data_IF_698689581329
#
_entry.id   IF_698689581329
#
_cell.length_a   1.000
_cell.length_b   1.000
_cell.length_c   1.000
_cell.angle_alpha   90.00
_cell.angle_beta   90.00
_cell.angle_gamma   90.00
#
_symmetry.space_group_name_H-M   'P 1'
#
loop_
_entity.id
_entity.type
_entity.pdbx_description
1 polymer ?
#
# COMPACT_ATOMS: atom_id res chain seq x y z
N UNK A 1 -7.31 46.15 -37.37
CA UNK A 1 -6.01 45.71 -35.97
C UNK A 1 -6.82 45.76 -34.68
N UNK A 2 -7.77 46.56 -34.34
CA UNK A 2 -8.39 46.24 -33.70
C UNK A 2 -9.24 44.77 -32.96
N UNK A 3 -10.23 44.73 -34.07
CA UNK A 3 -11.14 43.52 -33.90
C UNK A 3 -10.63 42.60 -33.74
N UNK A 4 -9.27 41.80 -34.25
CA UNK A 4 -8.10 41.12 -34.56
C UNK A 4 -7.97 40.93 -32.91
N UNK A 5 -7.70 41.95 -31.87
CA UNK A 5 -7.13 41.88 -30.48
C UNK A 5 -8.68 41.29 -29.90
N UNK A 6 -9.80 41.89 -30.27
CA UNK A 6 -11.22 42.01 -29.47
C UNK A 6 -11.41 40.41 -29.56
N UNK A 7 -11.16 39.29 -30.58
CA UNK A 7 -11.32 38.02 -30.72
C UNK A 7 -10.28 37.32 -30.16
N UNK A 8 -8.87 38.08 -30.48
CA UNK A 8 -7.94 36.50 -29.36
C UNK A 8 -7.98 36.59 -27.98
N UNK A 9 -8.60 37.52 -27.25
CA UNK A 9 -9.03 37.60 -25.94
C UNK A 9 -10.02 36.58 -25.70
N UNK A 10 -10.91 36.52 -25.98
CA UNK A 10 -11.69 35.39 -25.88
C UNK A 10 -11.15 34.23 -26.08
N UNK A 11 -10.34 33.83 -27.06
CA UNK A 11 -9.91 32.33 -27.41
C UNK A 11 -8.94 31.82 -26.60
N UNK A 12 -8.41 33.16 -26.48
CA UNK A 12 -7.24 32.74 -25.24
C UNK A 12 -7.65 32.40 -24.03
N UNK A 13 -8.71 32.74 -23.54
CA UNK A 13 -9.72 32.57 -22.56
C UNK A 13 -10.17 31.58 -22.19
N UNK A 14 -10.66 30.92 -23.40
CA UNK A 14 -11.47 30.02 -23.81
C UNK A 14 -10.74 28.70 -23.52
N UNK A 15 -9.55 28.61 -24.03
CA UNK A 15 -8.18 28.06 -23.84
C UNK A 15 -7.48 27.39 -23.03
N UNK A 16 -7.54 28.55 -21.88
CA UNK A 16 -7.54 28.66 -20.68
C UNK A 16 -8.68 27.88 -19.81
N UNK A 17 -9.63 27.32 -20.10
CA UNK A 17 -10.56 26.54 -19.80
C UNK A 17 -10.63 24.94 -20.05
N UNK A 18 -10.34 24.73 -21.56
CA UNK A 18 -9.89 23.30 -21.94
C UNK A 18 -9.01 22.42 -21.32
N UNK A 19 -7.88 23.34 -20.25
CA UNK A 19 -6.21 22.31 -19.93
C UNK A 19 -6.36 22.52 -18.70
N UNK A 20 -7.78 21.58 -17.80
CA UNK A 20 -7.56 21.07 -16.88
C UNK A 20 -7.17 19.31 -17.40
N UNK A 21 -5.69 19.29 -17.56
CA UNK A 21 -4.87 17.74 -18.08
C UNK A 21 -5.41 17.59 -16.71
N UNK A 22 -5.58 16.36 -16.59
CA UNK A 22 -6.32 15.87 -14.99
C UNK A 22 -4.83 14.82 -15.17
N UNK A 23 -3.74 15.29 -14.80
CA UNK A 23 -3.11 14.00 -14.82
C UNK A 23 -3.44 13.05 -13.47
N UNK A 24 -4.00 11.73 -14.19
CA UNK A 24 -4.55 10.77 -13.43
C UNK A 24 -2.87 10.45 -12.45
N UNK A 25 -2.60 10.98 -11.00
CA UNK A 25 -1.48 10.55 -10.41
C UNK A 25 -1.84 8.90 -10.20
N UNK A 26 -0.99 7.99 -10.53
CA UNK A 26 -1.25 6.37 -10.82
C UNK A 26 -1.03 5.83 -9.46
N UNK A 27 -0.16 6.65 -8.70
CA UNK A 27 0.25 6.53 -7.09
C UNK A 27 1.62 6.18 -7.11
N UNK A 28 2.17 5.39 -6.48
CA UNK A 28 3.64 5.05 -6.31
C UNK A 28 3.58 3.78 -7.23
N UNK A 29 4.59 3.99 -8.40
CA UNK A 29 4.35 2.91 -9.13
C UNK A 29 6.34 2.13 -9.12
N UNK A 30 6.30 2.52 -7.84
CA UNK A 30 7.56 1.47 -7.58
C UNK A 30 7.38 0.35 -6.28
N UNK A 31 7.91 -0.73 -5.98
CA UNK A 31 7.57 -0.98 -5.18
C UNK A 31 5.74 -1.54 -4.98
N UNK A 32 5.12 -1.82 -6.31
CA UNK A 32 4.26 -2.97 -6.58
C UNK A 32 3.87 -3.69 -5.95
N UNK A 33 4.57 -4.56 -5.07
CA UNK A 33 3.85 -5.72 -4.10
C UNK A 33 4.50 -5.36 -2.73
N UNK A 34 3.51 -5.67 -2.06
CA UNK A 34 3.89 -5.71 -0.57
C UNK A 34 5.30 -6.79 -0.01
N UNK A 35 5.38 -7.68 -0.82
CA UNK A 35 6.72 -8.14 -0.61
C UNK A 35 7.73 -7.85 -0.54
N UNK A 36 7.79 -6.54 -2.17
CA UNK A 36 9.12 -6.06 -2.65
C UNK A 36 9.44 -5.06 -1.40
N UNK A 37 7.59 -4.25 -0.69
CA UNK A 37 8.05 -3.19 -0.10
C UNK A 37 8.82 -3.60 1.37
N UNK A 38 8.48 -5.08 2.17
CA UNK A 38 8.64 -5.29 2.87
C UNK A 38 10.50 -5.44 3.08
N UNK A 39 10.73 -5.87 1.88
CA UNK A 39 12.53 -6.62 1.83
C UNK A 39 12.81 -5.06 2.17
N UNK A 40 12.52 -3.90 1.09
CA UNK A 40 13.29 -2.72 1.18
C UNK A 40 13.18 -1.95 2.50
N UNK A 41 12.02 -2.26 3.21
CA UNK A 41 12.04 -1.82 4.62
C UNK A 41 13.41 -2.94 5.53
N UNK A 42 13.43 -4.00 5.40
CA UNK A 42 14.50 -4.50 5.99
C UNK A 42 16.07 -4.06 5.76
N UNK A 43 16.12 -3.96 4.89
CA UNK A 43 17.35 -3.91 3.83
C UNK A 43 17.85 -2.32 3.83
N UNK A 44 17.02 -1.23 3.22
CA UNK A 44 17.51 -0.17 3.21
C UNK A 44 16.38 1.12 4.45
N UNK A 45 15.38 0.81 4.83
CA UNK A 45 14.70 1.92 5.79
C UNK A 45 15.30 1.46 7.10
N UNK A 46 15.07 -0.08 7.43
CA UNK A 46 15.59 -0.54 9.01
C UNK A 46 17.10 -0.60 9.24
N UNK A 47 17.98 -0.65 8.06
CA UNK A 47 19.31 -1.09 7.92
C UNK A 47 20.11 -0.54 9.38
N UNK A 48 20.08 0.64 9.43
CA UNK A 48 20.71 1.49 10.69
C UNK A 48 19.93 1.86 12.12
N UNK A 49 18.67 1.96 11.82
CA UNK A 49 17.88 1.36 12.82
C UNK A 49 17.07 0.25 13.04
N UNK A 50 17.28 -0.87 13.69
CA UNK A 50 16.52 -2.44 13.60
C UNK A 50 15.84 -2.10 15.15
N UNK A 51 14.62 -1.70 15.52
CA UNK A 51 14.07 -1.70 16.87
C UNK A 51 12.60 -1.55 16.36
N UNK A 52 11.89 -2.48 16.77
CA UNK A 52 10.55 -2.44 16.94
C UNK A 52 9.63 -1.24 17.53
N UNK A 53 8.31 -1.22 16.87
CA UNK A 53 7.87 0.42 16.24
C UNK A 53 7.36 0.01 17.76
N UNK A 54 6.72 -0.68 18.02
CA UNK A 54 5.89 -0.43 19.71
C UNK A 54 6.66 -0.29 20.70
N UNK A 55 7.17 -1.56 20.95
CA UNK A 55 8.09 -1.96 22.08
C UNK A 55 9.71 -1.25 21.96
N UNK A 56 10.06 -0.88 21.18
CA UNK A 56 11.82 -0.27 21.26
C UNK A 56 13.05 -1.17 21.40
N UNK A 57 11.68 -2.80 21.21
CA UNK A 57 13.16 -3.50 21.33
C UNK A 57 13.80 -3.74 19.59
N UNK A 58 15.44 -4.09 20.29
CA UNK A 58 16.45 -4.58 18.97
C UNK A 58 15.81 -6.28 18.15
N UNK A 59 16.37 -6.07 17.04
CA UNK A 59 15.92 -6.88 16.17
C UNK A 59 17.08 -7.32 15.17
N UNK A 60 17.69 -8.55 15.03
CA UNK A 60 18.43 -8.75 13.97
C UNK A 60 18.20 -9.39 12.45
N UNK A 61 19.26 -9.06 11.46
CA UNK A 61 18.66 -9.19 9.75
C UNK A 61 17.69 -10.33 10.16
N UNK A 62 17.81 -11.49 10.32
CA UNK A 62 16.98 -12.30 10.46
C UNK A 62 15.75 -12.40 11.20
N UNK A 63 15.20 -11.13 11.38
CA UNK A 63 14.13 -10.87 11.87
C UNK A 63 13.85 -11.48 13.35
N UNK A 64 14.55 -11.98 14.21
CA UNK A 64 14.52 -12.33 15.29
C UNK A 64 14.65 -11.22 16.29
N UNK A 65 13.38 -10.82 16.95
CA UNK A 65 13.73 -10.15 18.13
C UNK A 65 14.30 -10.33 19.26
N UNK A 66 15.67 -10.02 19.57
CA UNK A 66 16.48 -9.96 20.71
C UNK A 66 16.08 -9.82 22.13
N UNK A 67 15.96 -10.55 23.47
CA UNK A 67 15.56 -10.64 24.64
C UNK A 67 15.75 -9.10 25.22
N UNK A 68 15.18 -8.60 25.52
CA UNK A 68 14.93 -6.95 26.31
C UNK A 68 13.96 -6.90 26.62
N UNK A 69 14.08 -6.22 28.03
CA UNK A 69 13.17 -5.96 28.56
C UNK A 69 11.97 -6.21 29.76
N UNK A 70 10.84 -6.27 29.42
CA UNK A 70 9.67 -7.26 30.32
C UNK A 70 8.88 -7.27 29.70
N UNK A 71 8.70 -7.99 28.00
CA UNK A 71 7.82 -7.98 27.22
C UNK A 71 7.85 -10.03 28.19
N UNK A 72 6.22 -9.82 28.44
CA UNK A 72 5.81 -11.18 28.76
C UNK A 72 4.81 -11.29 27.37
N UNK A 73 5.16 -12.27 26.32
CA UNK A 73 4.19 -13.23 25.69
C UNK A 73 3.22 -13.63 26.04
N UNK A 74 1.80 -12.66 25.42
CA UNK A 74 0.52 -13.41 25.95
C UNK A 74 0.13 -15.17 25.73
N UNK A 75 0.83 -15.47 24.79
CA UNK A 75 1.04 -16.74 23.94
C UNK A 75 2.14 -17.05 23.63
N UNK A 76 2.69 -18.41 24.56
CA UNK A 76 4.07 -18.92 23.91
C UNK A 76 3.95 -19.65 22.48
N UNK A 77 4.88 -19.04 21.54
CA UNK A 77 5.20 -19.76 20.54
C UNK A 77 5.86 -18.63 19.54
N UNK A 78 6.29 -19.32 17.97
CA UNK A 78 7.23 -18.62 17.19
C UNK A 78 6.72 -17.22 17.11
N UNK A 79 5.57 -16.67 16.94
CA UNK A 79 5.47 -15.16 16.74
C UNK A 79 5.65 -14.41 17.59
N UNK A 80 5.81 -14.66 18.85
CA UNK A 80 6.35 -13.69 19.85
C UNK A 80 7.94 -12.84 19.95
N UNK A 81 9.03 -14.04 19.03
CA UNK A 81 10.35 -14.05 19.00
C UNK A 81 10.71 -13.80 17.85
N UNK A 82 9.84 -12.66 16.63
CA UNK A 82 9.88 -12.66 15.09
C UNK A 82 9.50 -11.17 14.81
N UNK A 83 10.26 -10.20 14.21
CA UNK A 83 9.11 -9.32 13.51
C UNK A 83 8.46 -9.63 12.41
N UNK A 84 6.87 -9.00 12.63
CA UNK A 84 6.43 -8.63 11.45
C UNK A 84 6.04 -7.23 11.27
N UNK A 85 6.00 -6.87 10.09
CA UNK A 85 5.55 -5.88 9.10
C UNK A 85 4.23 -5.40 9.37
N UNK A 86 3.72 -4.25 10.34
CA UNK A 86 2.61 -3.77 10.45
C UNK A 86 2.20 -2.70 10.08
N UNK A 87 0.81 -2.65 9.41
CA UNK A 87 0.05 -1.88 8.67
C UNK A 87 -0.44 -0.49 9.62
N UNK A 88 0.62 0.02 9.61
CA UNK A 88 -0.16 1.51 10.65
C UNK A 88 -1.11 1.62 10.50
N UNK A 89 -1.97 2.04 9.37
CA UNK A 89 -3.27 1.97 9.21
C UNK A 89 -3.68 0.25 8.66
N UNK A 90 -4.84 -0.16 9.08
CA UNK A 90 -4.94 -1.90 8.65
C UNK A 90 -5.66 -2.08 7.52
N UNK A 91 -4.96 -2.88 6.49
CA UNK A 91 -5.38 -2.90 5.05
C UNK A 91 -7.26 -3.62 5.13
N UNK A 92 -7.92 -3.53 6.22
CA UNK A 92 -8.88 -3.81 6.29
C UNK A 92 -9.86 -2.40 5.73
N UNK A 93 -9.39 -1.43 6.67
CA UNK A 93 -9.88 -0.46 6.82
C UNK A 93 -10.04 0.20 5.65
N UNK A 94 -8.90 0.33 4.71
CA UNK A 94 -9.10 0.79 3.43
C UNK A 94 -9.54 0.03 1.94
N UNK A 95 -9.69 -1.29 2.43
CA UNK A 95 -9.25 -2.27 1.20
C UNK A 95 -11.39 -2.74 1.31
N UNK A 96 -11.52 -2.78 2.85
CA UNK A 96 -12.96 -3.26 2.50
C UNK A 96 -13.89 -2.62 1.81
N UNK A 97 -13.67 -1.86 1.06
CA UNK A 97 -14.35 -0.57 0.72
C UNK A 97 -14.77 -1.71 -0.69
N UNK A 98 -13.94 -2.12 -1.59
CA UNK A 98 -13.56 -2.94 -3.16
C UNK A 98 -14.54 -4.08 -3.18
N UNK A 99 -14.74 -3.90 -4.60
CA UNK A 99 -15.74 -5.46 -5.36
C UNK A 99 -14.77 -6.64 -4.66
N UNK A 100 -13.76 -6.70 -5.20
CA UNK A 100 -12.85 -7.92 -4.83
C UNK A 100 -12.73 -8.46 -3.63
N UNK A 101 -12.77 -7.39 -2.59
CA UNK A 101 -13.23 -7.54 -1.39
C UNK A 101 -13.86 -8.34 -0.34
N UNK A 102 -15.23 -7.34 -1.55
CA UNK A 102 -16.92 -7.76 -0.60
C UNK A 102 -17.64 -8.58 -1.57
N UNK A 103 -16.72 -8.59 -2.73
CA UNK A 103 -18.09 -9.96 -3.56
C UNK A 103 -16.99 -10.98 -4.63
N UNK A 104 -15.98 -10.33 -4.29
CA UNK A 104 -14.47 -11.07 -5.20
C UNK A 104 -14.69 -10.98 -6.81
N UNK A 105 -14.00 -11.46 -7.04
CA UNK A 105 -13.31 -11.39 -9.19
C UNK A 105 -13.87 -12.54 -9.52
N UNK A 106 -14.20 -13.07 -10.90
CA UNK A 106 -14.30 -13.55 -11.61
C UNK A 106 -13.13 -14.56 -11.71
N UNK A 107 -12.02 -14.09 -12.08
CA UNK A 107 -10.45 -14.41 -11.83
C UNK A 107 -10.01 -14.66 -10.43
N UNK A 108 -10.82 -14.13 -8.97
CA UNK A 108 -10.23 -15.08 -7.72
C UNK A 108 -10.61 -16.59 -7.99
N UNK A 109 -10.46 -17.47 -8.55
CA UNK A 109 -10.77 -18.67 -8.09
C UNK A 109 -9.27 -19.79 -7.87
N UNK A 110 -10.36 -20.57 -6.56
CA UNK A 110 -8.82 -21.12 -6.66
C UNK A 110 -8.13 -22.44 -7.28
N UNK A 111 -7.42 -23.16 -7.42
CA UNK A 111 -6.80 -24.62 -8.27
C UNK A 111 -8.17 -25.37 -7.97
N UNK A 112 -8.33 -25.40 -7.29
CA UNK A 112 -9.73 -26.61 -7.24
C UNK A 112 -11.36 -25.76 -7.90
N UNK A 113 -11.44 -24.95 -8.16
CA UNK A 113 -12.70 -24.17 -8.80
C UNK A 113 -13.34 -23.37 -7.65
N UNK A 114 -12.70 -23.31 -7.03
CA UNK A 114 -13.60 -22.71 -5.32
C UNK A 114 -13.39 -20.90 -5.66
N UNK A 115 -14.81 -19.95 -5.82
CA UNK A 115 -14.58 -18.71 -5.62
C UNK A 115 -13.78 -18.32 -4.64
N UNK A 116 -13.19 -17.05 -4.21
CA UNK A 116 -12.72 -16.32 -3.20
C UNK A 116 -12.71 -14.93 -3.12
N UNK A 117 -12.93 -14.32 -2.17
CA UNK A 117 -13.16 -12.82 -1.62
C UNK A 117 -12.42 -12.33 -0.83
N UNK A 118 -12.08 -11.08 -0.56
CA UNK A 118 -11.37 -10.44 0.19
C UNK A 118 -10.31 -9.87 -0.13
N UNK A 119 -9.20 -10.02 1.41
CA UNK A 119 -7.52 -9.15 1.06
C UNK A 119 -7.03 -10.19 0.02
N UNK A 120 -7.31 -11.29 -0.31
CA UNK A 120 -6.48 -12.04 -1.47
C UNK A 120 -7.08 -11.99 -2.34
N UNK A 121 -8.39 -11.32 -2.91
CA UNK A 121 -8.33 -11.24 -4.17
C UNK A 121 -8.40 -9.85 -4.44
N UNK A 122 -8.27 -8.87 -3.50
CA UNK A 122 -8.20 -7.56 -3.54
C UNK A 122 -6.85 -7.51 -4.08
N UNK A 123 -6.00 -8.54 -3.33
CA UNK A 123 -4.32 -8.04 -3.91
C UNK A 123 -3.99 -8.56 -5.02
N UNK A 124 -4.83 -9.48 -5.61
CA UNK A 124 -4.92 -9.47 -6.96
C UNK A 124 -5.12 -8.87 -8.18
N UNK A 125 -6.72 -8.38 -7.97
CA UNK A 125 -7.37 -7.89 -9.35
C UNK A 125 -7.61 -6.43 -8.69
N UNK A 126 -7.56 -6.26 -7.58
CA UNK A 126 -7.29 -4.04 -7.34
C UNK A 126 -6.23 -3.43 -7.39
N UNK A 127 -5.64 -2.75 -8.54
CA UNK A 127 -4.57 -2.38 -9.01
C UNK A 127 -4.24 -1.00 -7.43
N UNK A 128 -5.32 -0.51 -6.90
CA UNK A 128 -5.32 0.88 -6.29
C UNK A 128 -4.95 0.18 -4.86
N UNK A 129 -4.92 -1.09 -4.31
CA UNK A 129 -4.27 -1.59 -3.08
C UNK A 129 -3.34 -2.31 -3.15
N UNK A 130 -2.39 -2.38 -4.36
CA UNK A 130 -1.27 -3.16 -4.17
C UNK A 130 0.25 -2.63 -4.01
#
# INVERSE_FOLDING_TARGET
MKMIKSLLIPLALALLFVLPCQAVDKGNTTNDSFNKAKKILLRDVYLDHRTTFYCGYPFNSQKQILPCGNYTPKKEGKRAHRLEWEHIVPAHAFGQSVPEWRNGHPECVASKGKPFKGRNCARKMAPELR
#
